data_IF_889295051394
#
_entry.id   IF_889295051394
#
_cell.length_a   1.000
_cell.length_b   1.000
_cell.length_c   1.000
_cell.angle_alpha   90.00
_cell.angle_beta   90.00
_cell.angle_gamma   90.00
#
_symmetry.space_group_name_H-M   'P 1'
#
loop_
_entity.id
_entity.type
_entity.pdbx_description
1 polymer ?
#
# COMPACT_ATOMS: atom_id res chain seq x y z
N UNK A 1 28.54 13.36 8.95
CA UNK A 1 28.62 12.50 9.03
C UNK A 1 27.41 11.89 8.85
N UNK A 2 26.25 11.51 7.62
CA UNK A 2 25.22 11.09 7.58
C UNK A 2 25.48 9.51 7.44
N UNK A 3 25.26 9.29 8.79
CA UNK A 3 25.03 7.95 8.77
C UNK A 3 23.86 7.13 7.82
N UNK A 4 23.66 5.91 7.54
CA UNK A 4 22.51 5.14 6.93
C UNK A 4 21.57 4.93 8.04
N UNK A 5 19.94 5.55 7.76
CA UNK A 5 19.49 5.72 9.14
C UNK A 5 18.29 4.87 8.23
N UNK A 6 17.46 4.16 9.18
CA UNK A 6 15.82 3.64 8.57
C UNK A 6 14.91 5.09 9.65
N UNK A 7 13.90 5.45 8.16
CA UNK A 7 13.29 6.41 8.63
C UNK A 7 11.71 5.85 8.16
N UNK A 8 10.79 5.92 9.54
CA UNK A 8 9.28 5.77 9.15
C UNK A 8 8.51 6.92 9.72
N UNK A 9 7.58 7.20 9.29
CA UNK A 9 6.34 8.14 9.61
C UNK A 9 5.76 7.73 11.19
N UNK A 10 5.52 8.08 12.34
CA UNK A 10 5.15 7.96 13.68
C UNK A 10 3.49 7.70 12.70
N UNK A 11 3.33 8.04 12.14
CA UNK A 11 1.81 7.83 11.82
C UNK A 11 1.49 6.63 11.06
N UNK A 12 2.26 5.45 10.61
CA UNK A 12 2.52 4.19 10.53
C UNK A 12 2.08 3.21 12.11
N UNK A 13 2.77 3.49 12.85
CA UNK A 13 3.01 3.11 13.94
C UNK A 13 1.86 3.55 15.16
N UNK A 14 1.31 4.64 15.08
CA UNK A 14 -0.07 5.32 15.89
C UNK A 14 -1.21 4.53 15.45
N UNK A 15 -1.39 4.02 13.71
CA UNK A 15 -2.03 3.55 13.05
C UNK A 15 -2.59 1.97 13.67
N UNK A 16 -1.10 1.53 13.45
CA UNK A 16 -1.57 -0.16 14.21
C UNK A 16 -1.78 0.23 16.11
N UNK A 17 -0.86 1.00 16.62
CA UNK A 17 -1.36 0.93 17.80
C UNK A 17 -2.83 1.13 18.14
N UNK A 18 -3.45 2.57 17.95
CA UNK A 18 -4.63 2.47 17.70
C UNK A 18 -5.91 1.48 16.85
N UNK A 19 -5.44 0.86 16.43
CA UNK A 19 -6.05 -0.74 16.03
C UNK A 19 -6.02 -1.83 16.82
N UNK A 20 -5.29 -1.47 18.16
CA UNK A 20 -4.91 -2.49 19.04
C UNK A 20 -3.54 -3.78 18.88
N UNK A 21 -2.66 -3.17 17.84
CA UNK A 21 -1.71 -3.90 17.81
C UNK A 21 -0.58 -3.22 18.03
N UNK A 22 0.80 -4.00 17.93
CA UNK A 22 2.10 -3.84 18.72
C UNK A 22 2.88 -3.55 17.15
N UNK A 23 3.18 -2.00 17.10
CA UNK A 23 4.45 -2.46 16.20
C UNK A 23 5.80 -2.26 15.59
N UNK A 24 5.93 -3.51 15.13
CA UNK A 24 7.47 -3.69 15.22
C UNK A 24 8.20 -3.19 13.66
N UNK A 25 9.53 -2.48 13.80
CA UNK A 25 9.73 -2.30 12.90
C UNK A 25 10.95 -3.68 12.57
N UNK A 26 10.89 -3.95 11.06
CA UNK A 26 11.80 -5.26 10.37
C UNK A 26 12.61 -4.66 10.09
N UNK A 27 14.15 -4.67 10.37
CA UNK A 27 15.35 -4.46 10.08
C UNK A 27 16.30 -5.41 9.05
N UNK A 28 16.73 -5.45 8.01
CA UNK A 28 17.60 -6.54 7.10
C UNK A 28 16.72 -7.94 7.07
N UNK A 29 17.17 -8.08 5.59
CA UNK A 29 16.46 -9.00 5.00
C UNK A 29 17.14 -10.88 5.80
N UNK A 30 17.92 -10.89 6.20
CA UNK A 30 18.67 -12.20 7.25
C UNK A 30 17.62 -12.88 8.04
N UNK A 31 16.28 -11.84 8.79
CA UNK A 31 15.59 -12.07 9.67
C UNK A 31 13.84 -12.12 9.34
N UNK A 32 14.14 -12.53 8.40
CA UNK A 32 12.73 -12.55 7.40
C UNK A 32 11.78 -13.66 8.13
N UNK A 33 12.11 -14.72 8.10
CA UNK A 33 11.46 -15.79 8.35
C UNK A 33 11.50 -15.71 10.21
N UNK A 34 12.45 -14.99 10.98
CA UNK A 34 11.92 -14.52 11.68
C UNK A 34 10.78 -13.88 12.55
N UNK A 35 11.15 -12.54 11.71
CA UNK A 35 9.85 -12.02 11.73
C UNK A 35 8.93 -12.24 11.24
N UNK A 36 8.27 -13.13 10.35
CA UNK A 36 7.60 -14.23 9.89
C UNK A 36 6.97 -14.95 11.15
N UNK A 37 7.74 -15.44 12.18
CA UNK A 37 7.23 -16.06 13.37
C UNK A 37 6.36 -15.53 14.28
N UNK A 38 7.66 -13.87 14.48
CA UNK A 38 7.02 -12.79 15.49
C UNK A 38 5.91 -12.24 15.66
N UNK A 39 5.82 -11.37 13.93
CA UNK A 39 4.61 -10.87 13.86
C UNK A 39 3.60 -11.85 13.05
N UNK A 40 2.85 -10.92 13.27
CA UNK A 40 0.98 -11.83 13.18
C UNK A 40 0.42 -11.45 11.87
N UNK A 41 0.98 -9.97 11.26
CA UNK A 41 0.68 -9.15 10.14
C UNK A 41 1.79 -8.53 9.31
N UNK A 42 1.83 -8.15 8.33
CA UNK A 42 2.58 -7.40 8.03
C UNK A 42 1.70 -6.18 7.32
N UNK A 43 2.37 -4.69 7.57
CA UNK A 43 2.31 -3.58 6.55
C UNK A 43 3.38 -2.96 5.85
N UNK A 44 3.20 -2.83 4.56
CA UNK A 44 4.18 -2.22 4.02
C UNK A 44 3.59 -1.17 3.99
N UNK A 45 4.67 -0.17 4.39
CA UNK A 45 4.41 1.62 4.01
C UNK A 45 4.67 1.70 2.62
N UNK A 46 4.28 3.28 2.49
CA UNK A 46 4.80 4.05 1.53
C UNK A 46 6.38 4.32 1.46
N UNK A 47 7.17 5.17 0.22
CA UNK A 47 7.97 5.86 0.43
C UNK A 47 8.53 5.80 -1.10
N UNK A 48 9.98 5.52 -1.03
CA UNK A 48 10.71 5.77 -2.37
C UNK A 48 10.08 4.71 -3.97
N UNK A 49 10.34 4.54 -4.98
CA UNK A 49 10.00 3.87 -6.12
C UNK A 49 10.70 2.49 -5.74
N UNK A 50 9.21 1.49 -6.76
CA UNK A 50 9.61 -0.34 -6.70
C UNK A 50 10.75 -0.13 -8.01
N UNK A 51 11.47 -0.71 -7.48
CA UNK A 51 12.68 -0.73 -8.69
C UNK A 51 12.09 -1.40 -10.00
N UNK A 52 12.40 -1.02 -10.93
CA UNK A 52 11.56 -1.18 -12.38
C UNK A 52 12.19 -2.57 -12.98
N UNK A 53 13.40 -2.99 -12.63
CA UNK A 53 13.77 -4.29 -12.61
C UNK A 53 12.94 -5.53 -12.09
N UNK A 54 12.04 -5.26 -11.38
CA UNK A 54 11.44 -6.45 -10.15
C UNK A 54 10.13 -6.51 -11.26
N UNK A 55 9.62 -5.82 -12.15
CA UNK A 55 8.90 -6.09 -13.35
C UNK A 55 9.13 -6.24 -14.44
N UNK A 56 10.65 -6.34 -14.57
CA UNK A 56 10.89 -6.35 -15.98
C UNK A 56 10.98 -5.64 -16.58
N UNK A 57 11.34 -4.13 -16.45
CA UNK A 57 11.32 -2.97 -17.39
C UNK A 57 12.43 -2.56 -16.64
N UNK A 58 12.90 -1.30 -17.94
CA UNK A 58 14.09 -0.86 -17.56
C UNK A 58 14.17 0.58 -16.97
N UNK A 59 14.92 1.25 -15.96
CA UNK A 59 14.43 2.53 -15.71
C UNK A 59 14.57 3.66 -16.87
N UNK A 60 12.89 4.15 -16.67
CA UNK A 60 12.81 5.33 -18.09
C UNK A 60 12.10 6.74 -17.26
N UNK A 61 11.55 6.71 -15.98
CA UNK A 61 11.10 8.18 -15.37
C UNK A 61 12.20 9.35 -14.89
N UNK A 62 12.64 9.96 -15.23
CA UNK A 62 13.68 11.03 -14.69
C UNK A 62 13.87 11.45 -13.10
N UNK A 63 12.32 11.25 -12.74
CA UNK A 63 12.26 10.96 -11.46
C UNK A 63 12.11 10.20 -10.39
N UNK A 64 12.81 9.06 -10.74
CA UNK A 64 12.87 7.62 -10.26
C UNK A 64 13.90 7.73 -9.19
N UNK A 65 13.16 7.32 -7.63
CA UNK A 65 14.10 7.08 -6.94
C UNK A 65 14.05 5.83 -6.11
N UNK A 66 15.07 4.81 -6.09
CA UNK A 66 15.01 3.60 -5.82
C UNK A 66 15.26 3.35 -4.66
N UNK A 67 15.39 2.67 -3.95
CA UNK A 67 16.10 1.67 -2.51
C UNK A 67 16.04 0.08 -2.66
N UNK A 68 17.00 -0.45 -3.32
CA UNK A 68 17.09 -2.19 -4.02
C UNK A 68 17.30 -2.76 -2.59
N UNK A 69 18.07 -2.37 -1.27
CA UNK A 69 17.75 -2.90 -0.33
C UNK A 69 16.64 -3.19 0.56
N UNK A 70 16.04 -2.47 0.49
CA UNK A 70 14.29 -1.89 0.68
C UNK A 70 13.62 -3.32 -0.17
N UNK A 71 13.79 -3.08 -1.27
CA UNK A 71 13.00 -3.91 -1.80
C UNK A 71 13.85 -5.61 -1.69
N UNK A 72 14.68 -5.82 -1.43
CA UNK A 72 15.28 -7.26 -1.09
C UNK A 72 14.76 -7.35 0.24
N UNK A 73 14.51 -6.78 1.42
CA UNK A 73 14.02 -6.83 2.78
C UNK A 73 12.38 -7.23 2.21
N UNK A 74 11.67 -6.37 1.81
CA UNK A 74 10.38 -6.45 1.97
C UNK A 74 9.78 -7.51 0.73
N UNK A 75 10.91 -7.90 -0.48
CA UNK A 75 10.72 -8.86 -1.04
C UNK A 75 10.68 -10.65 -0.44
N UNK A 76 12.17 -10.50 0.48
CA UNK A 76 11.64 -11.56 1.50
C UNK A 76 11.22 -11.91 2.55
N UNK A 77 10.52 -10.80 3.68
CA UNK A 77 9.41 -10.35 4.08
C UNK A 77 7.67 -11.10 3.65
N UNK A 78 7.51 -11.01 2.23
CA UNK A 78 6.63 -10.96 1.65
C UNK A 78 6.46 -12.73 1.20
N UNK A 79 7.80 -13.35 0.80
CA UNK A 79 7.74 -14.88 0.85
C UNK A 79 7.17 -15.50 1.68
N UNK A 80 7.48 -14.69 3.46
CA UNK A 80 7.32 -15.92 4.14
C UNK A 80 6.01 -15.33 4.98
N UNK A 81 5.34 -14.23 4.96
CA UNK A 81 4.25 -13.76 5.11
C UNK A 81 3.00 -14.40 4.43
N UNK A 82 3.25 -14.39 2.71
CA UNK A 82 2.19 -14.81 2.24
C UNK A 82 2.24 -16.32 2.14
N UNK A 83 2.93 -17.31 2.30
CA UNK A 83 3.42 -18.37 2.52
C UNK A 83 2.61 -19.37 3.65
N UNK A 84 2.95 -17.94 4.46
CA UNK A 84 2.26 -18.58 6.21
C UNK A 84 -0.04 -17.93 6.21
N UNK A 85 0.42 -17.62 5.01
CA UNK A 85 -1.18 -16.73 4.83
C UNK A 85 -1.49 -15.46 5.61
N UNK A 86 -0.76 -15.26 6.21
CA UNK A 86 -0.59 -14.08 7.34
C UNK A 86 -0.87 -12.55 6.44
N UNK A 87 -2.06 -11.96 7.01
CA UNK A 87 -2.52 -10.79 6.45
C UNK A 87 -1.49 -9.91 6.34
N UNK A 88 -1.59 -9.08 5.35
CA UNK A 88 -0.58 -7.97 4.50
C UNK A 88 -1.33 -6.77 3.63
N UNK A 89 -0.97 -5.78 4.46
CA UNK A 89 -1.67 -4.42 3.86
C UNK A 89 -0.77 -3.52 3.17
N UNK A 90 -0.81 -2.86 2.14
CA UNK A 90 0.03 -2.50 1.50
C UNK A 90 -0.14 -0.72 1.38
N UNK A 91 0.66 0.06 1.44
CA UNK A 91 0.19 1.47 1.47
C UNK A 91 1.03 1.85 0.63
N UNK A 92 0.47 2.96 -0.43
CA UNK A 92 1.03 3.63 -1.44
C UNK A 92 1.97 3.03 -2.05
N UNK A 93 3.43 2.82 -1.99
CA UNK A 93 4.66 2.23 -2.50
C UNK A 93 4.29 0.45 -1.98
N UNK A 94 3.66 0.04 -0.65
CA UNK A 94 3.41 -0.97 -0.58
C UNK A 94 2.31 -1.96 -1.71
N UNK A 95 1.44 -1.09 -1.84
CA UNK A 95 0.40 -1.73 -2.68
C UNK A 95 1.03 -2.15 -4.41
N UNK A 96 2.09 -1.19 -4.79
CA UNK A 96 2.83 -1.59 -5.78
C UNK A 96 3.58 -2.32 -5.99
N UNK A 97 4.88 -2.61 -5.01
CA UNK A 97 5.15 -3.60 -4.68
C UNK A 97 4.45 -5.11 -4.39
N UNK A 98 3.40 -5.21 -3.95
CA UNK A 98 2.62 -6.27 -3.93
C UNK A 98 1.82 -6.38 -5.11
N UNK A 99 1.88 -5.36 -5.71
CA UNK A 99 1.42 -6.09 -7.66
C UNK A 99 2.29 -6.49 -8.07
N UNK A 100 3.67 -6.51 -7.86
CA UNK A 100 4.99 -6.60 -8.74
C UNK A 100 5.22 -7.98 -8.30
N UNK A 101 5.50 -8.28 -6.79
CA UNK A 101 5.73 -9.69 -6.25
C UNK A 101 4.50 -10.32 -7.20
N UNK A 102 3.51 -10.10 -6.91
CA UNK A 102 2.34 -11.00 -7.40
C UNK A 102 2.09 -10.91 -9.29
N UNK A 103 3.24 -10.34 -10.04
CA UNK A 103 3.42 -10.49 -11.09
C UNK A 103 2.35 -9.52 -12.32
N UNK A 104 2.25 -8.28 -11.18
CA UNK A 104 1.92 -6.90 -12.19
C UNK A 104 3.04 -6.18 -12.78
N UNK A 105 2.52 -4.86 -12.90
CA UNK A 105 3.42 -4.23 -13.97
C UNK A 105 2.98 -2.92 -13.36
N UNK A 106 3.60 -1.64 -13.39
CA UNK A 106 3.96 -0.41 -12.77
C UNK A 106 4.10 0.90 -14.03
N UNK A 107 3.04 1.71 -13.99
CA UNK A 107 3.36 3.38 -14.78
C UNK A 107 4.55 4.00 -13.80
N UNK A 108 5.77 3.79 -14.62
CA UNK A 108 7.32 4.35 -13.55
C UNK A 108 7.01 5.87 -13.05
N UNK A 109 5.82 6.80 -13.94
CA UNK A 109 5.81 7.72 -14.00
C UNK A 109 3.94 8.22 -14.87
N UNK A 110 3.14 8.55 -13.84
CA UNK A 110 1.91 9.54 -14.32
C UNK A 110 1.30 10.66 -14.43
N UNK A 111 2.67 11.27 -14.04
CA UNK A 111 2.23 12.93 -14.43
C UNK A 111 2.07 13.38 -15.21
N UNK A 112 2.65 13.03 -16.20
CA UNK A 112 2.07 14.07 -17.23
C UNK A 112 0.84 12.96 -18.03
N UNK A 113 0.40 12.28 -18.08
CA UNK A 113 -0.82 11.18 -17.97
C UNK A 113 -2.09 11.69 -17.91
N UNK A 114 -3.04 11.57 -18.98
CA UNK A 114 -4.20 12.23 -18.55
C UNK A 114 -4.89 11.98 -17.13
N UNK A 115 -5.45 12.90 -16.16
CA UNK A 115 -5.79 12.40 -15.11
C UNK A 115 -4.85 12.18 -13.76
N UNK A 116 -3.34 11.90 -14.27
CA UNK A 116 -2.24 11.93 -13.38
C UNK A 116 -1.53 12.64 -12.04
N UNK A 117 -2.56 13.74 -12.10
CA UNK A 117 -2.19 14.71 -10.74
C UNK A 117 -2.45 13.96 -9.57
N UNK A 118 -1.71 13.21 -9.28
CA UNK A 118 -1.90 12.39 -7.59
C UNK A 118 -0.55 12.92 -6.64
N UNK A 119 -0.34 13.81 -6.82
CA UNK A 119 0.85 14.19 -5.42
C UNK A 119 0.79 15.42 -5.05
N UNK A 120 1.38 15.53 -3.71
CA UNK A 120 1.01 16.93 -2.53
C UNK A 120 -0.07 16.96 -2.09
N UNK A 121 -0.54 15.64 -1.85
CA UNK A 121 -2.08 15.59 -0.91
C UNK A 121 -3.10 15.69 -1.52
N UNK A 122 -3.14 16.36 -2.93
CA UNK A 122 -4.42 16.44 -4.00
C UNK A 122 -5.68 15.33 -3.45
N UNK A 123 -6.39 15.81 -2.62
CA UNK A 123 -7.74 15.05 -2.39
C UNK A 123 -8.79 14.45 -3.67
N UNK A 124 -9.11 13.45 -4.09
CA UNK A 124 -9.83 13.08 -4.97
C UNK A 124 -11.05 11.90 -4.05
N UNK A 125 -11.88 11.66 -5.12
CA UNK A 125 -13.03 10.39 -4.96
C UNK A 125 -12.28 9.38 -5.40
N UNK A 126 -12.33 7.94 -4.99
CA UNK A 126 -12.20 6.93 -5.38
C UNK A 126 -13.46 5.94 -4.99
N UNK A 127 -13.97 5.59 -6.34
CA UNK A 127 -15.01 4.71 -6.45
C UNK A 127 -14.71 3.00 -6.07
N UNK A 128 -15.42 2.69 -5.19
CA UNK A 128 -15.57 1.10 -4.66
C UNK A 128 -15.93 0.28 -5.01
N UNK A 129 -15.03 -0.96 -5.49
CA UNK A 129 -16.11 -1.87 -6.11
C UNK A 129 -17.15 -2.81 -5.71
N UNK A 130 -18.28 -2.66 -5.61
CA UNK A 130 -18.90 -3.87 -5.37
C UNK A 130 -18.14 -5.20 -5.00
N UNK A 131 -19.37 -5.64 -3.75
CA UNK A 131 -18.33 -7.45 -3.45
C UNK A 131 -17.16 -7.26 -2.98
N UNK A 132 -16.48 -6.14 -2.46
CA UNK A 132 -14.83 -6.21 -2.12
C UNK A 132 -14.93 -5.62 -0.54
N UNK A 133 -13.56 -5.81 0.04
CA UNK A 133 -13.31 -5.71 1.36
C UNK A 133 -14.04 -4.19 1.60
N UNK A 134 -13.49 -3.20 0.60
CA UNK A 134 -13.19 -1.82 1.06
C UNK A 134 -14.45 -1.40 0.91
N UNK A 135 -15.38 -1.56 -0.13
CA UNK A 135 -16.82 -1.73 -0.31
C UNK A 135 -17.35 -1.96 0.51
N UNK A 136 -17.52 -3.16 1.56
CA UNK A 136 -18.21 -3.30 2.57
C UNK A 136 -17.73 -2.76 4.15
N UNK A 137 -16.85 -1.78 3.79
CA UNK A 137 -15.89 -1.44 5.23
C UNK A 137 -16.67 0.07 4.73
N UNK A 138 -16.53 0.74 3.27
CA UNK A 138 -16.77 2.22 3.98
C UNK A 138 -17.70 2.82 2.36
N UNK A 139 -18.44 1.50 1.90
CA UNK A 139 -19.65 1.95 0.78
C UNK A 139 -18.95 2.47 -0.32
N UNK A 140 -19.83 3.17 -1.69
CA UNK A 140 -19.42 2.49 -3.10
C UNK A 140 -18.38 4.13 -3.11
N UNK A 141 -17.96 5.09 -2.24
CA UNK A 141 -17.15 5.96 -2.52
C UNK A 141 -15.86 6.70 -1.28
N UNK A 142 -15.37 6.65 -1.55
CA UNK A 142 -14.49 7.40 -0.54
C UNK A 142 -13.63 8.66 -1.07
N UNK A 143 -13.52 9.61 -0.35
CA UNK A 143 -12.55 10.83 -0.37
C UNK A 143 -11.64 9.99 0.05
N UNK A 144 -10.20 10.48 -0.45
CA UNK A 144 -8.96 10.05 -0.16
C UNK A 144 -7.62 11.24 -0.72
N UNK A 145 -6.62 11.25 -0.09
CA UNK A 145 -5.51 11.47 0.00
C UNK A 145 -4.38 11.06 -1.21
N UNK A 146 -3.92 11.72 -1.72
CA UNK A 146 -2.83 11.71 -3.15
C UNK A 146 -1.67 12.29 -3.00
N UNK A 147 -0.29 10.98 -2.87
CA UNK A 147 1.08 11.53 -2.80
C UNK A 147 2.10 10.91 -3.46
N UNK A 148 1.53 10.13 -4.91
CA UNK A 148 2.48 9.19 -5.59
C UNK A 148 2.26 9.80 -7.17
N UNK A 149 3.00 9.12 -7.72
CA UNK A 149 3.64 9.51 -9.15
C UNK A 149 3.84 8.17 -10.01
N UNK A 150 3.76 7.15 -9.73
CA UNK A 150 3.68 6.05 -10.20
C UNK A 150 2.44 5.56 -9.94
N UNK A 151 1.84 4.78 -10.46
CA UNK A 151 0.00 3.54 -10.28
C UNK A 151 0.54 2.26 -10.97
N UNK A 152 -0.36 1.42 -10.34
CA UNK A 152 -0.73 -0.32 -11.42
C UNK A 152 -0.32 0.06 -12.59
N UNK A 153 -0.12 -0.09 -13.50
CA UNK A 153 -0.34 -0.39 -15.31
C UNK A 153 -0.97 -1.84 -15.50
N UNK A 154 -0.45 -2.92 -15.11
CA UNK A 154 -1.55 -3.96 -15.01
C UNK A 154 -1.52 -5.14 -13.76
N UNK A 155 -2.74 -5.07 -13.42
CA UNK A 155 -2.87 -5.73 -12.04
C UNK A 155 -2.84 -7.05 -12.17
N UNK A 156 -1.98 -7.62 -11.28
CA UNK A 156 -1.29 -9.00 -10.85
C UNK A 156 -2.43 -9.98 -11.14
N UNK A 157 -2.29 -11.10 -12.12
CA UNK A 157 -3.04 -12.35 -11.51
C UNK A 157 -3.45 -12.80 -10.35
N UNK A 158 -4.38 -12.82 -9.76
CA UNK A 158 -5.06 -13.50 -8.58
C UNK A 158 -5.45 -12.76 -7.70
N UNK A 159 -5.24 -11.55 -8.33
CA UNK A 159 -5.79 -9.74 -7.82
C UNK A 159 -6.79 -9.54 -7.88
N UNK A 160 -7.66 -9.11 -7.32
CA UNK A 160 -9.22 -8.39 -7.54
C UNK A 160 -9.42 -6.72 -7.47
N UNK A 161 -9.44 -6.31 -8.06
CA UNK A 161 -9.26 -4.62 -8.38
C UNK A 161 -10.57 -3.76 -6.94
N UNK A 162 -10.23 -3.32 -6.26
CA UNK A 162 -11.38 -2.76 -5.43
C UNK A 162 -11.42 -1.15 -5.49
N UNK A 163 -10.15 -0.57 -6.22
CA UNK A 163 -10.85 0.63 -6.00
C UNK A 163 -10.26 1.20 -7.28
N UNK A 164 -10.95 2.60 -7.64
CA UNK A 164 -10.29 3.49 -9.08
C UNK A 164 -10.61 4.64 -8.61
N UNK A 165 -9.95 5.61 -8.92
CA UNK A 165 -9.91 7.49 -9.28
C UNK A 165 -9.92 7.11 -10.93
N UNK A 166 -11.68 7.57 -10.84
CA UNK A 166 -12.02 8.10 -11.97
C UNK A 166 -12.58 9.06 -12.18
N UNK A 167 -11.78 9.76 -13.35
CA UNK A 167 -11.82 11.27 -14.28
C UNK A 167 -12.26 10.88 -15.09
N UNK A 168 -12.70 12.31 -15.75
CA UNK A 168 -13.15 11.94 -17.32
C UNK A 168 -12.17 12.14 -18.17
N UNK A 169 -10.99 12.19 -18.22
CA UNK A 169 -9.89 12.18 -18.76
C UNK A 169 -8.74 10.86 -18.54
N UNK A 170 -9.23 9.46 -17.83
CA UNK A 170 -8.26 8.72 -17.23
C UNK A 170 -9.14 8.23 -15.69
N UNK A 171 -8.48 6.71 -15.39
CA UNK A 171 -9.19 5.91 -14.42
C UNK A 171 -7.67 5.52 -14.04
N UNK A 172 -7.15 5.66 -13.20
CA UNK A 172 -6.09 4.83 -12.26
C UNK A 172 -6.57 3.95 -11.28
N UNK A 173 -5.85 2.46 -11.12
CA UNK A 173 -6.24 1.44 -10.09
C UNK A 173 -5.58 2.10 -8.87
N UNK A 174 -6.67 2.15 -7.91
CA UNK A 174 -6.13 3.10 -6.53
C UNK A 174 -6.16 1.70 -4.99
N UNK A 175 -7.17 0.60 -5.20
CA UNK A 175 -6.94 -0.21 -4.62
C UNK A 175 -6.69 -1.49 -5.27
N UNK A 176 -6.71 -2.73 -4.51
CA UNK A 176 -7.20 -4.43 -4.71
C UNK A 176 -7.33 -5.04 -3.28
N UNK A 177 -7.91 -6.67 -3.73
CA UNK A 177 -7.54 -7.34 -3.26
C UNK A 177 -7.36 -8.51 -3.26
N UNK A 178 -6.81 -9.44 -2.33
CA UNK A 178 -6.05 -10.80 -3.01
C UNK A 178 -7.73 -12.12 -3.11
N UNK A 179 -7.91 -12.50 -4.27
CA UNK A 179 -9.03 -13.41 -4.36
C UNK A 179 -9.07 -14.29 -3.03
N UNK A 180 -8.14 -14.95 -2.73
CA UNK A 180 -7.69 -16.34 -1.99
C UNK A 180 -6.83 -15.86 -0.37
N UNK A 181 -5.79 -14.99 -0.42
CA UNK A 181 -5.43 -14.35 0.64
C UNK A 181 -5.82 -13.16 1.48
N UNK A 182 -5.87 -13.26 2.73
CA UNK A 182 -5.71 -11.81 3.10
C UNK A 182 -4.75 -10.85 3.07
N UNK A 183 -5.07 -10.21 1.90
CA UNK A 183 -3.85 -9.50 1.12
C UNK A 183 -4.69 -8.17 0.51
N UNK A 184 -4.34 -6.88 0.94
CA UNK A 184 -5.37 -5.89 0.48
C UNK A 184 -3.69 -4.65 0.31
N UNK A 185 -4.33 -3.82 -0.80
CA UNK A 185 -3.41 -2.87 -1.07
C UNK A 185 -4.37 -1.62 -1.50
N UNK A 186 -3.72 -0.68 -1.05
CA UNK A 186 -4.46 0.83 -1.02
C UNK A 186 -3.31 1.78 -1.40
N UNK A 187 -3.69 2.61 -2.22
CA UNK A 187 -2.32 3.70 -3.39
C UNK A 187 -2.41 5.11 -2.71
N UNK A 188 -3.89 5.45 -1.61
CA UNK A 188 -3.24 6.21 -1.01
C UNK A 188 -2.77 5.79 0.61
N UNK A 189 -2.80 6.59 1.24
CA UNK A 189 -2.32 6.93 2.60
C UNK A 189 -3.12 7.01 3.69
N UNK A 190 -3.70 6.01 4.45
CA UNK A 190 -4.87 5.58 5.22
C UNK A 190 -4.44 6.74 6.70
N UNK A 191 -3.13 5.75 6.70
CA UNK A 191 -2.49 6.40 8.35
C UNK A 191 -2.01 8.00 8.30
N UNK A 192 -2.83 8.64 7.20
CA UNK A 192 -2.35 10.27 7.50
C UNK A 192 -3.97 10.37 7.47
N UNK A 193 -5.02 9.79 7.44
CA UNK A 193 -6.61 10.31 7.82
C UNK A 193 -7.09 9.56 8.82
N UNK A 194 -6.49 9.42 10.10
CA UNK A 194 -6.57 9.37 11.25
C UNK A 194 -7.29 10.63 12.29
N UNK A 195 -6.94 11.38 12.29
CA UNK A 195 -6.66 12.30 12.68
C UNK A 195 -8.19 13.32 12.70
N UNK A 196 -9.14 14.01 13.80
CA UNK A 196 -9.87 14.55 13.61
C UNK A 196 -9.94 15.90 12.77
N UNK A 197 -8.43 16.31 12.47
CA UNK A 197 -8.62 17.71 11.11
C UNK A 197 -9.06 17.04 10.40
N UNK A 198 -7.98 15.69 9.71
CA UNK A 198 -7.92 15.29 8.21
C UNK A 198 -9.41 15.01 7.97
N UNK A 199 -10.26 14.03 9.06
CA UNK A 199 -11.72 13.78 8.58
C UNK A 199 -12.48 14.89 8.81
N UNK A 200 -12.41 15.82 9.71
CA UNK A 200 -12.93 17.35 9.48
C UNK A 200 -12.91 17.82 8.19
N UNK A 201 -11.81 17.57 7.51
CA UNK A 201 -11.77 18.42 6.27
C UNK A 201 -12.15 17.45 4.70
N UNK A 202 -12.64 16.75 5.16
CA UNK A 202 -13.49 15.37 4.44
C UNK A 202 -13.10 14.13 3.95
N UNK A 203 -12.18 13.95 4.30
CA UNK A 203 -11.33 12.38 4.27
C UNK A 203 -12.32 11.45 5.36
N UNK A 204 -12.26 10.00 4.63
CA UNK A 204 -13.04 9.48 5.39
C UNK A 204 -12.06 9.06 6.39
N UNK A 205 -12.61 7.99 7.60
CA UNK A 205 -11.92 7.86 8.87
C UNK A 205 -11.54 6.60 8.66
N UNK A 206 -10.22 6.51 8.00
CA UNK A 206 -9.53 4.83 8.39
C UNK A 206 -9.18 3.70 9.08
N UNK A 207 -9.60 4.03 10.54
CA UNK A 207 -9.59 3.49 11.32
C UNK A 207 -9.60 1.97 10.88
N UNK A 208 -11.46 2.13 10.59
CA UNK A 208 -11.72 0.27 10.45
C UNK A 208 -10.68 -0.14 9.43
N UNK A 209 -9.58 0.43 8.07
CA UNK A 209 -8.99 -0.72 7.62
C UNK A 209 -8.08 -0.83 8.50
N UNK A 210 -7.09 -0.27 9.71
CA UNK A 210 -6.36 -0.54 10.60
C UNK A 210 -6.86 -1.66 11.35
N UNK A 211 -8.47 -1.77 11.88
CA UNK A 211 -9.01 -2.51 12.26
C UNK A 211 -9.18 -4.01 11.75
N UNK A 212 -8.82 -4.08 10.61
CA UNK A 212 -9.25 -5.33 9.56
C UNK A 212 -8.07 -5.93 9.49
N UNK A 213 -6.88 -4.99 9.50
CA UNK A 213 -5.52 -5.72 9.81
C UNK A 213 -5.59 -6.66 10.73
N UNK A 214 -5.58 -6.35 11.97
CA UNK A 214 -5.15 -6.47 13.34
C UNK A 214 -6.50 -7.70 13.80
N UNK A 215 -7.16 -7.27 13.47
CA UNK A 215 -8.60 -8.36 13.48
C UNK A 215 -8.17 -9.81 12.70
N UNK A 216 -8.27 -9.62 11.18
CA UNK A 216 -7.58 -10.63 10.67
C UNK A 216 -6.40 -11.75 10.95
N UNK A 217 -5.55 -10.51 11.72
CA UNK A 217 -4.13 -11.09 12.44
C UNK A 217 -4.86 -12.09 13.61
N UNK A 218 -5.95 -11.83 14.25
CA UNK A 218 -6.11 -12.51 15.76
C UNK A 218 -7.01 -13.28 15.24
N UNK A 219 -7.36 -13.81 13.89
CA UNK A 219 -7.95 -14.99 13.73
C UNK A 219 -7.58 -16.14 13.20
N UNK A 220 -6.24 -15.33 12.52
CA UNK A 220 -5.44 -16.66 11.77
C UNK A 220 -4.60 -17.65 12.78
#
# INVERSE_FOLDING_TARGET
KDYPSFVIAQTYSRAVEEAGGIPVLAMGSYGAEEYARLADAMLLSGGVDVHPALYGQEPSAANLTTDTERDGLEWALLDQFISRRKPVLGICRGIQLLNVYFKGTLYQDISEMPGGLHTNGVMHNIDLAPNTLLYDIFGSTIMANSYHHQAIDRLAPGLKASGFDRKENGSFLEAFEHEELPVLGVQWHPERMLTPEAIGSGLVDMHPLFHWLIDTAKSS
#
